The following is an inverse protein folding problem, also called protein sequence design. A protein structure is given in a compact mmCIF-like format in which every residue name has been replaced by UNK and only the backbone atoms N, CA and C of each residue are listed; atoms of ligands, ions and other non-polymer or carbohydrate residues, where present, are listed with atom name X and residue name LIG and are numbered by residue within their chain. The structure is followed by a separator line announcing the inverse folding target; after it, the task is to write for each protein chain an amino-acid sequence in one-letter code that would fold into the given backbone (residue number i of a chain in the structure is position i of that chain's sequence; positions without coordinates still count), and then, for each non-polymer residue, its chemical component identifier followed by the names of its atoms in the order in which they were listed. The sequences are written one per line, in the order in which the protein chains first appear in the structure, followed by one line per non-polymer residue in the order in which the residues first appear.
data_IF_129656867438
#
_entry.id   IF_129656867438
#
_cell.length_a   1.000
_cell.length_b   1.000
_cell.length_c   1.000
_cell.angle_alpha   90.00
_cell.angle_beta   90.00
_cell.angle_gamma   90.00
#
_symmetry.space_group_name_H-M   'P 1'
#
loop_
_entity.id
_entity.type
_entity.pdbx_description
1 polymer ?
#
# COMPACT_ATOMS: atom_id res chain seq x y z
N UNK A 1 -3.87 -15.35 2.64
CA UNK A 1 -3.50 -15.06 4.01
C UNK A 1 -4.64 -15.84 5.43
N UNK A 2 -5.52 -16.26 5.44
CA UNK A 2 -6.24 -16.78 6.38
C UNK A 2 -5.60 -18.23 6.14
N UNK A 3 -5.46 -19.44 5.30
CA UNK A 3 -5.10 -20.55 5.09
C UNK A 3 -3.51 -20.72 5.75
N UNK A 4 -2.95 -19.35 5.31
CA UNK A 4 -1.16 -19.48 5.61
C UNK A 4 -1.48 -19.20 7.36
N UNK A 5 -2.13 -18.44 8.18
CA UNK A 5 -2.36 -18.51 9.72
C UNK A 5 -3.26 -19.73 10.14
N UNK A 6 -3.30 -20.73 9.20
CA UNK A 6 -4.74 -21.55 9.65
C UNK A 6 -6.07 -21.32 10.24
N UNK A 7 -6.20 -20.02 10.39
CA UNK A 7 -7.68 -19.85 10.56
C UNK A 7 -9.03 -20.52 9.62
N UNK A 8 -9.69 -20.78 10.56
CA UNK A 8 -11.12 -21.11 9.88
C UNK A 8 -11.55 -19.68 8.86
N UNK A 9 -11.71 -18.58 9.25
CA UNK A 9 -11.88 -17.71 8.73
C UNK A 9 -11.25 -15.92 8.77
N UNK A 10 -11.24 -15.67 7.60
CA UNK A 10 -11.01 -13.85 7.91
C UNK A 10 -11.10 -13.17 7.26
N UNK A 11 -11.17 -11.91 7.72
CA UNK A 11 -12.27 -10.80 7.23
C UNK A 11 -11.06 -9.15 7.64
N UNK A 12 -11.30 -8.43 6.87
CA UNK A 12 -10.65 -7.61 7.12
C UNK A 12 -12.06 -6.13 6.79
N UNK A 13 -11.71 -5.48 7.64
CA UNK A 13 -12.09 -4.15 7.84
C UNK A 13 -11.69 -2.99 6.88
N UNK A 14 -13.35 -2.56 6.52
CA UNK A 14 -12.79 -1.51 5.15
C UNK A 14 -12.07 -0.36 5.53
N UNK A 15 -11.33 0.13 4.91
CA UNK A 15 -10.89 1.99 4.89
C UNK A 15 -12.56 2.76 5.61
N UNK A 16 -12.82 2.39 4.68
CA UNK A 16 -14.29 3.54 5.32
C UNK A 16 -14.94 3.10 6.46
N UNK A 17 -14.46 1.51 6.98
CA UNK A 17 -15.13 1.31 8.22
C UNK A 17 -14.63 1.69 9.27
N UNK A 18 -12.57 1.31 8.84
CA UNK A 18 -11.82 2.08 9.99
C UNK A 18 -11.73 3.75 10.41
N UNK A 19 -12.36 4.75 9.19
CA UNK A 19 -12.39 5.66 9.46
C UNK A 19 -13.72 6.41 10.30
N UNK A 20 -14.86 5.31 10.01
CA UNK A 20 -16.03 4.96 11.12
C UNK A 20 -15.77 5.09 12.68
N UNK A 21 -14.80 3.83 12.54
CA UNK A 21 -14.78 3.42 14.13
C UNK A 21 -13.64 5.00 14.68
N UNK A 22 -13.09 6.17 13.71
CA UNK A 22 -12.42 7.08 14.44
C UNK A 22 -13.15 8.21 14.62
N UNK A 23 -14.68 8.10 14.60
CA UNK A 23 -15.23 9.04 14.78
C UNK A 23 -15.41 10.34 13.08
N UNK A 24 -15.00 9.54 12.18
CA UNK A 24 -15.50 10.24 10.73
C UNK A 24 -16.76 9.38 9.89
N UNK A 25 -18.00 9.43 10.31
CA UNK A 25 -18.96 8.98 10.17
C UNK A 25 -19.23 8.70 8.46
N UNK A 26 -18.50 9.95 7.71
CA UNK A 26 -18.68 9.59 6.81
C UNK A 26 -17.75 8.73 5.45
N UNK A 27 -16.84 8.32 6.47
CA UNK A 27 -15.84 7.44 6.14
C UNK A 27 -14.56 8.13 5.40
N UNK A 28 -13.21 7.64 4.34
CA UNK A 28 -12.52 8.49 4.64
C UNK A 28 -12.71 9.52 3.17
N UNK A 29 -11.93 10.61 3.49
CA UNK A 29 -11.59 11.83 2.53
C UNK A 29 -10.56 11.48 1.74
N UNK A 30 -10.51 11.26 0.23
CA UNK A 30 -9.93 10.18 -0.80
C UNK A 30 -8.75 12.00 -1.01
N UNK A 31 -9.05 12.82 -1.07
CA UNK A 31 -8.26 14.28 -1.78
C UNK A 31 -7.57 14.86 -0.75
N UNK A 32 -7.86 14.73 0.91
CA UNK A 32 -8.06 15.07 2.47
C UNK A 32 -7.78 14.18 3.32
N UNK A 33 -7.31 12.66 3.36
CA UNK A 33 -7.44 12.08 4.18
C UNK A 33 -6.89 12.55 5.73
N UNK A 34 -7.61 12.40 6.64
CA UNK A 34 -7.50 12.94 7.94
C UNK A 34 -6.02 12.28 8.61
N UNK A 35 -6.17 10.57 8.27
CA UNK A 35 -5.00 9.99 8.77
C UNK A 35 -3.93 9.15 7.90
N UNK A 36 -3.06 9.31 8.29
CA UNK A 36 -1.64 8.59 7.30
C UNK A 36 -2.20 7.29 7.35
N UNK A 37 -2.79 6.31 6.22
CA UNK A 37 -3.82 5.52 5.75
C UNK A 37 -2.42 4.81 4.96
N UNK A 38 -1.41 5.70 4.16
CA UNK A 38 -1.22 4.68 2.52
C UNK A 38 -0.45 3.37 2.97
N UNK A 39 -0.39 2.53 4.12
CA UNK A 39 0.09 1.32 4.38
C UNK A 39 -1.10 0.50 3.77
N UNK A 40 -2.68 1.16 4.17
CA UNK A 40 -3.38 0.37 3.55
C UNK A 40 -4.01 0.68 1.94
N UNK A 41 -3.72 1.90 1.51
CA UNK A 41 -4.27 2.69 0.27
C UNK A 41 -3.08 2.53 -0.95
N UNK A 42 -1.94 2.72 -0.15
CA UNK A 42 -0.57 3.27 -1.49
C UNK A 42 -0.39 4.59 -1.60
N UNK A 43 -1.75 5.86 -0.93
CA UNK A 43 -1.79 7.00 -1.02
C UNK A 43 -0.49 7.65 -0.41
N UNK A 44 0.68 7.14 -0.52
CA UNK A 44 1.78 7.90 0.58
C UNK A 44 1.91 9.67 -0.32
N UNK A 45 2.04 10.59 0.87
CA UNK A 45 1.84 12.04 0.09
C UNK A 45 3.27 12.47 -0.35
N UNK A 46 4.28 11.35 -0.43
CA UNK A 46 5.45 11.73 -0.91
C UNK A 46 6.08 10.07 -1.59
N UNK A 47 7.39 10.36 -2.67
CA UNK A 47 7.36 9.27 -3.48
C UNK A 47 8.16 8.48 -2.66
N UNK A 48 8.08 7.25 -3.16
CA UNK A 48 8.74 6.05 -2.64
C UNK A 48 9.70 5.80 -3.33
N UNK A 49 11.20 6.36 -2.74
CA UNK A 49 12.33 6.12 -3.24
C UNK A 49 13.01 4.99 -3.29
N UNK A 50 12.50 3.88 -3.10
CA UNK A 50 12.76 2.38 -3.03
C UNK A 50 11.38 1.64 -4.49
N UNK A 51 10.50 2.38 -4.66
CA UNK A 51 9.38 1.48 -5.70
C UNK A 51 9.44 2.76 -6.78
N UNK A 52 9.93 3.94 -6.52
CA UNK A 52 9.89 4.82 -8.03
C UNK A 52 11.25 5.16 -8.38
N UNK A 53 12.08 4.08 -8.57
CA UNK A 53 13.32 4.20 -9.21
C UNK A 53 12.83 3.49 -10.54
N UNK A 54 13.36 4.23 -11.75
CA UNK A 54 13.25 3.09 -12.77
C UNK A 54 14.70 2.42 -12.68
N UNK A 55 14.27 1.15 -13.04
CA UNK A 55 15.20 0.02 -12.87
C UNK A 55 16.81 -0.06 -13.41
N UNK A 56 17.68 0.06 -12.51
CA UNK A 56 18.64 0.59 -12.51
C UNK A 56 19.30 -0.01 -13.86
N UNK A 57 20.07 1.32 -14.57
CA UNK A 57 20.08 1.03 -16.16
C UNK A 57 21.17 -0.09 -15.94
N UNK A 58 22.24 0.37 -15.17
CA UNK A 58 23.48 -0.97 -14.75
C UNK A 58 23.09 -2.12 -14.64
N UNK A 59 22.25 -2.43 -14.20
CA UNK A 59 21.77 -3.85 -13.81
C UNK A 59 21.26 -4.41 -15.38
N UNK A 60 20.69 -3.58 -15.95
CA UNK A 60 20.29 -4.40 -18.09
C UNK A 60 21.91 -4.27 -18.56
N UNK A 61 22.71 -3.73 -18.32
CA UNK A 61 24.05 -3.54 -19.16
C UNK A 61 24.60 -4.43 -18.83
N UNK A 62 24.76 -5.48 -17.71
CA UNK A 62 25.66 -6.17 -17.11
C UNK A 62 24.90 -8.45 -17.62
N UNK A 63 23.32 -7.57 -18.30
CA UNK A 63 22.54 -8.98 -18.12
C UNK A 63 22.63 -8.70 -20.19
N UNK A 64 23.00 -8.01 -20.45
CA UNK A 64 23.01 -7.76 -21.84
C UNK A 64 24.58 -8.09 -22.37
N UNK A 65 25.62 -8.01 -21.86
CA UNK A 65 27.29 -8.14 -21.74
C UNK A 65 27.52 -9.19 -21.31
N UNK A 66 26.69 -10.30 -21.01
CA UNK A 66 26.45 -12.21 -20.72
C UNK A 66 25.48 -12.45 -22.17
N UNK A 67 24.86 -12.35 -22.46
CA UNK A 67 24.65 -12.85 -24.00
C UNK A 67 25.37 -12.35 -25.51
#
# INVERSE_FOLDING_TARGET
MCRYIHADSLAFVSIDGLYRACQHENGRQMDRPSYCDACFTGDYPTHLTDQDQEPDLKQRAEITALN
#
